data_IF_275977193946
#
_entry.id   IF_275977193946
#
_cell.length_a   1.000
_cell.length_b   1.000
_cell.length_c   1.000
_cell.angle_alpha   90.00
_cell.angle_beta   90.00
_cell.angle_gamma   90.00
#
_symmetry.space_group_name_H-M   'P 1'
#
loop_
_entity.id
_entity.type
_entity.pdbx_description
1 polymer ?
#
# COMPACT_ATOMS: atom_id res chain seq x y z
N UNK A 1 -25.46 2.19 -6.61
CA UNK A 1 -25.07 1.78 -8.07
C UNK A 1 -24.18 0.31 -7.85
N UNK A 2 -24.42 -0.23 -9.02
CA UNK A 2 -23.26 -1.39 -8.99
C UNK A 2 -22.02 -0.92 -9.16
N UNK A 3 -21.75 -0.74 -10.81
CA UNK A 3 -20.30 -0.21 -11.03
C UNK A 3 -20.41 1.41 -11.54
N UNK A 4 -19.13 2.16 -11.26
CA UNK A 4 -18.93 3.60 -11.38
C UNK A 4 -17.49 3.61 -11.65
N UNK A 5 -17.44 3.84 -13.18
CA UNK A 5 -15.82 3.80 -14.17
C UNK A 5 -15.87 5.03 -14.88
N UNK A 6 -15.19 5.96 -13.82
CA UNK A 6 -14.64 7.37 -14.53
C UNK A 6 -13.32 7.58 -15.15
N UNK A 7 -13.39 7.15 -16.45
CA UNK A 7 -12.04 6.53 -16.93
C UNK A 7 -12.12 7.59 -18.09
N UNK A 8 -10.64 7.69 -18.52
CA UNK A 8 -10.24 8.57 -19.63
C UNK A 8 -11.29 10.02 -20.00
N UNK A 9 -11.26 10.59 -18.97
CA UNK A 9 -12.34 12.01 -19.41
C UNK A 9 -11.31 13.02 -18.89
N UNK A 10 -11.53 13.71 -19.91
CA UNK A 10 -11.18 15.51 -19.69
C UNK A 10 -12.39 16.12 -18.44
N UNK A 11 -12.77 15.62 -17.50
CA UNK A 11 -13.47 16.21 -16.51
C UNK A 11 -12.02 17.00 -15.87
N UNK A 12 -12.56 17.93 -14.41
CA UNK A 12 -11.50 18.28 -13.75
C UNK A 12 -11.97 18.48 -12.37
N UNK A 13 -13.15 18.52 -12.31
CA UNK A 13 -14.22 17.66 -10.83
C UNK A 13 -14.77 16.56 -10.91
N UNK A 14 -15.18 16.03 -10.28
CA UNK A 14 -16.61 15.12 -10.11
C UNK A 14 -17.20 15.51 -8.89
N UNK A 15 -17.18 16.75 -8.26
CA UNK A 15 -18.29 17.82 -7.33
C UNK A 15 -19.54 17.48 -8.02
N UNK A 16 -20.65 17.68 -7.38
CA UNK A 16 -21.98 17.15 -7.47
C UNK A 16 -22.58 15.75 -8.04
N UNK A 17 -21.68 14.66 -7.82
CA UNK A 17 -21.66 12.89 -8.24
C UNK A 17 -22.07 12.46 -6.77
N UNK A 18 -23.33 12.53 -6.70
CA UNK A 18 -23.69 12.37 -5.53
C UNK A 18 -24.46 10.70 -5.11
N UNK A 19 -23.55 9.78 -4.45
CA UNK A 19 -24.59 8.33 -4.49
C UNK A 19 -24.14 8.14 -3.22
N UNK A 20 -25.42 7.25 -2.67
CA UNK A 20 -25.82 6.89 -1.23
C UNK A 20 -25.09 5.53 -1.34
N UNK A 21 -24.72 4.59 -2.21
CA UNK A 21 -23.81 3.46 -2.22
C UNK A 21 -23.29 3.41 -3.42
N UNK A 22 -22.32 2.56 -3.47
CA UNK A 22 -22.24 1.98 -5.08
C UNK A 22 -21.27 0.79 -4.84
N UNK A 23 -21.01 -0.30 -5.42
CA UNK A 23 -20.20 -1.52 -4.71
C UNK A 23 -18.75 -1.68 -5.44
N UNK A 24 -18.32 -1.26 -6.95
CA UNK A 24 -17.34 -1.00 -7.15
C UNK A 24 -17.44 0.65 -7.95
N UNK A 25 -16.24 1.17 -7.30
CA UNK A 25 -15.70 2.46 -7.88
C UNK A 25 -14.30 2.42 -8.54
N UNK A 26 -14.23 2.90 -9.55
CA UNK A 26 -12.66 3.06 -10.41
C UNK A 26 -12.63 4.12 -11.07
N UNK A 27 -11.75 5.07 -10.39
CA UNK A 27 -11.46 6.47 -11.28
C UNK A 27 -10.06 6.34 -11.61
N UNK A 28 -9.94 6.64 -12.84
CA UNK A 28 -8.45 6.35 -13.55
C UNK A 28 -8.15 7.02 -14.54
N UNK A 29 -6.70 7.33 -15.09
CA UNK A 29 -6.43 7.43 -16.52
C UNK A 29 -7.21 8.96 -16.76
N UNK A 30 -7.30 9.87 -16.14
CA UNK A 30 -7.90 11.31 -16.06
C UNK A 30 -7.25 12.42 -15.48
N UNK A 31 -6.35 12.55 -16.78
CA UNK A 31 -4.98 13.06 -16.24
C UNK A 31 -5.44 15.02 -15.92
N UNK A 32 -6.83 15.44 -16.38
CA UNK A 32 -7.01 16.71 -16.17
C UNK A 32 -8.06 16.91 -15.07
N UNK A 33 -8.10 15.58 -14.23
CA UNK A 33 -8.78 15.42 -13.15
C UNK A 33 -8.34 15.81 -11.66
N UNK A 34 -8.48 17.06 -11.01
CA UNK A 34 -7.42 17.25 -9.99
C UNK A 34 -8.60 17.31 -8.37
N UNK A 35 -9.61 17.27 -8.93
CA UNK A 35 -10.40 17.25 -7.49
C UNK A 35 -11.84 16.14 -7.96
N UNK A 36 -11.74 15.46 -6.75
CA UNK A 36 -12.79 14.13 -6.50
C UNK A 36 -13.53 14.24 -5.33
N UNK A 37 -14.83 15.40 -5.33
CA UNK A 37 -15.44 15.50 -4.22
C UNK A 37 -16.44 15.12 -4.32
N UNK A 38 -17.03 13.53 -3.81
CA UNK A 38 -18.06 12.92 -3.73
C UNK A 38 -19.13 12.68 -2.21
N UNK A 39 -19.89 12.82 -2.10
CA UNK A 39 -20.73 12.72 -1.43
C UNK A 39 -21.41 11.35 -1.11
N UNK A 40 -20.54 10.40 -1.06
CA UNK A 40 -20.24 9.08 -1.46
C UNK A 40 -20.37 7.96 0.35
N UNK A 41 -21.82 7.80 0.53
CA UNK A 41 -21.91 6.94 1.76
C UNK A 41 -21.34 5.98 2.15
N UNK A 42 -21.16 4.47 0.92
CA UNK A 42 -20.71 3.61 1.41
C UNK A 42 -20.07 2.85 0.23
N UNK A 43 -19.20 1.81 0.08
CA UNK A 43 -18.56 1.05 -1.35
C UNK A 43 -18.39 -0.05 -0.39
N UNK A 44 -19.25 -1.30 -1.41
CA UNK A 44 -19.50 -2.27 -1.10
C UNK A 44 -19.04 -3.58 -1.60
N UNK A 45 -18.00 -3.52 -2.20
CA UNK A 45 -17.00 -4.09 -2.84
C UNK A 45 -15.57 -3.18 -2.96
N UNK A 46 -15.05 -2.38 -3.84
CA UNK A 46 -13.67 -1.54 -4.04
C UNK A 46 -14.43 -0.29 -4.59
N UNK A 47 -13.25 0.80 -3.93
CA UNK A 47 -12.77 2.09 -4.49
C UNK A 47 -11.43 1.72 -4.93
N UNK A 48 -11.24 2.35 -6.23
CA UNK A 48 -10.09 2.21 -7.03
C UNK A 48 -9.91 4.08 -7.52
N UNK A 49 -8.86 4.79 -6.72
CA UNK A 49 -8.09 5.47 -7.36
C UNK A 49 -6.92 5.95 -7.97
N UNK A 50 -6.25 6.15 -8.92
CA UNK A 50 -5.09 5.93 -9.39
C UNK A 50 -4.75 6.75 -11.14
N UNK A 51 -3.60 7.27 -11.52
CA UNK A 51 -2.93 7.80 -12.46
C UNK A 51 -4.17 8.62 -12.84
N UNK A 52 -4.66 9.61 -12.05
CA UNK A 52 -5.34 11.12 -12.22
C UNK A 52 -4.75 12.33 -12.74
N UNK A 53 -4.78 13.43 -12.47
CA UNK A 53 -4.27 14.79 -12.38
C UNK A 53 -3.30 14.66 -11.58
N UNK A 54 -2.12 15.47 -11.49
CA UNK A 54 -1.09 15.47 -10.68
C UNK A 54 -1.20 15.49 -9.24
N UNK A 55 -2.23 16.08 -9.00
CA UNK A 55 -2.55 17.55 -8.03
C UNK A 55 -3.61 16.78 -7.45
N UNK A 56 -4.33 15.75 -8.02
CA UNK A 56 -5.86 15.09 -7.58
C UNK A 56 -5.88 14.83 -6.06
N UNK A 57 -7.08 15.30 -5.17
CA UNK A 57 -7.40 15.82 -4.44
C UNK A 57 -8.37 14.75 -3.76
N UNK A 58 -8.59 13.80 -3.18
CA UNK A 58 -10.25 13.03 -3.09
C UNK A 58 -10.81 13.18 -1.81
N UNK A 59 -12.01 13.95 -1.40
CA UNK A 59 -12.71 13.82 -0.25
C UNK A 59 -13.81 13.42 -0.67
N UNK A 60 -14.30 12.25 0.84
CA UNK A 60 -15.27 11.86 0.85
C UNK A 60 -15.71 11.69 2.43
N UNK A 61 -16.52 13.17 2.15
CA UNK A 61 -17.26 13.55 3.43
C UNK A 61 -17.80 12.96 4.39
N UNK A 62 -18.62 11.69 3.56
CA UNK A 62 -19.70 11.19 4.46
C UNK A 62 -19.32 9.69 4.30
N UNK A 63 -18.39 9.09 3.70
CA UNK A 63 -18.04 7.84 3.85
C UNK A 63 -17.79 7.03 5.32
N UNK A 64 -18.90 6.45 5.55
CA UNK A 64 -18.99 6.08 6.69
C UNK A 64 -18.14 4.20 6.73
N UNK A 65 -18.52 3.86 5.43
CA UNK A 65 -17.70 2.45 4.91
C UNK A 65 -17.70 2.02 3.72
N UNK A 66 -16.26 1.34 3.94
CA UNK A 66 -16.00 0.56 2.62
C UNK A 66 -15.36 -0.73 2.48
N UNK A 67 -15.50 -1.85 1.47
CA UNK A 67 -15.28 -2.55 1.77
C UNK A 67 -13.31 -2.97 1.39
N UNK A 68 -13.23 -2.51 0.15
CA UNK A 68 -11.92 -2.29 -0.09
C UNK A 68 -11.42 -0.75 -0.77
N UNK A 69 -10.06 -0.49 -0.46
CA UNK A 69 -9.44 1.27 -0.80
C UNK A 69 -8.40 1.20 -1.27
N UNK A 70 -8.15 1.18 -2.73
CA UNK A 70 -6.70 1.62 -3.15
C UNK A 70 -6.28 3.23 -3.72
N UNK A 71 -5.23 3.15 -3.24
CA UNK A 71 -5.14 4.95 -3.42
C UNK A 71 -3.49 4.98 -4.16
N UNK A 72 -3.48 6.03 -5.22
CA UNK A 72 -2.11 6.04 -6.07
C UNK A 72 -1.95 7.03 -6.75
N UNK A 73 -1.05 7.93 -6.66
CA UNK A 73 -0.61 9.28 -7.11
C UNK A 73 -1.62 9.95 -6.34
N UNK A 74 -1.96 10.51 -5.40
CA UNK A 74 -3.26 11.26 -5.01
C UNK A 74 -2.53 12.65 -4.11
N UNK A 75 -2.81 13.56 -4.53
CA UNK A 75 -2.13 14.84 -3.81
C UNK A 75 -2.70 15.16 -2.09
N UNK A 76 -3.92 14.57 -1.98
CA UNK A 76 -4.63 14.68 -0.66
C UNK A 76 -5.73 13.71 -0.79
N UNK A 77 -5.54 12.60 0.71
CA UNK A 77 -7.04 12.02 0.95
C UNK A 77 -7.74 12.59 2.14
N UNK A 78 -9.09 12.85 2.18
CA UNK A 78 -10.16 12.89 3.37
C UNK A 78 -11.30 11.53 3.71
N UNK A 79 -11.23 11.38 4.25
CA UNK A 79 -12.13 10.68 4.80
C UNK A 79 -12.64 10.42 6.48
N UNK A 80 -12.77 11.59 6.65
CA UNK A 80 -13.38 11.72 7.82
C UNK A 80 -14.50 10.85 8.77
N UNK A 81 -15.50 10.58 8.05
CA UNK A 81 -16.73 9.85 8.70
C UNK A 81 -16.16 8.58 8.99
N UNK A 82 -15.20 8.31 7.99
CA UNK A 82 -14.78 6.57 7.65
C UNK A 82 -14.51 5.50 8.93
N UNK A 83 -16.07 4.74 9.14
CA UNK A 83 -15.65 4.36 10.61
C UNK A 83 -15.29 2.49 10.53
N UNK A 84 -15.26 2.45 9.40
CA UNK A 84 -14.78 0.70 9.10
C UNK A 84 -14.62 0.42 7.61
N UNK A 85 -13.55 -0.08 8.01
CA UNK A 85 -13.28 -1.25 6.23
C UNK A 85 -13.08 -2.95 6.75
N UNK A 86 -13.89 -3.16 5.92
CA UNK A 86 -14.11 -4.60 6.14
C UNK A 86 -13.01 -5.49 5.46
N UNK A 87 -12.16 -5.33 3.75
CA UNK A 87 -11.35 -5.48 3.50
C UNK A 87 -10.11 -4.60 3.38
N UNK A 88 -9.06 -4.78 2.91
CA UNK A 88 -8.28 -3.72 3.08
C UNK A 88 -8.01 -2.16 2.42
N UNK A 89 -7.30 -1.52 3.01
CA UNK A 89 -6.69 -0.21 2.53
C UNK A 89 -5.55 0.14 2.40
N UNK A 90 -5.26 0.67 1.29
CA UNK A 90 -3.42 0.78 0.58
C UNK A 90 -3.38 2.36 0.05
N UNK A 91 -2.63 2.84 0.41
CA UNK A 91 -1.57 3.75 -0.39
C UNK A 91 -0.82 3.77 -0.57
N UNK A 92 -0.37 3.51 -1.79
CA UNK A 92 1.10 3.25 -2.70
C UNK A 92 1.35 4.96 -3.84
N UNK A 93 2.85 5.38 -3.53
CA UNK A 93 2.89 6.29 -4.54
C UNK A 93 2.47 6.97 -4.45
N UNK A 94 1.75 7.65 -3.31
CA UNK A 94 1.50 8.74 -3.35
C UNK A 94 2.03 10.35 -3.16
N UNK A 95 0.98 11.27 -2.93
CA UNK A 95 2.19 12.82 -2.82
C UNK A 95 1.75 13.80 -1.92
N UNK A 96 0.98 13.38 -0.79
CA UNK A 96 0.56 13.66 0.17
C UNK A 96 1.44 13.85 1.79
N UNK A 97 1.20 14.80 2.40
CA UNK A 97 2.32 15.14 3.59
C UNK A 97 1.37 14.42 4.42
N UNK A 98 0.41 14.08 4.78
CA UNK A 98 -0.46 13.26 5.38
C UNK A 98 -1.59 12.95 5.45
N UNK A 99 -1.87 11.59 6.27
CA UNK A 99 -2.92 11.49 6.01
C UNK A 99 -3.92 10.90 7.05
N UNK A 100 -4.96 10.86 7.26
CA UNK A 100 -5.67 10.72 8.56
C UNK A 100 -7.36 10.12 8.56
N UNK A 101 -7.43 9.34 9.57
CA UNK A 101 -8.87 8.61 9.47
C UNK A 101 -9.03 8.91 10.99
N UNK A 102 -9.59 9.54 11.22
CA UNK A 102 -9.85 9.98 12.92
C UNK A 102 -10.96 9.65 13.53
N UNK A 103 -12.03 8.81 12.81
CA UNK A 103 -13.35 7.55 12.76
C UNK A 103 -13.00 6.50 12.87
N UNK A 104 -11.78 5.69 12.12
CA UNK A 104 -11.82 4.69 11.51
C UNK A 104 -11.34 3.74 12.67
N UNK A 105 -12.41 3.08 13.42
CA UNK A 105 -12.20 1.79 14.26
C UNK A 105 -11.28 0.79 13.95
N UNK A 106 -11.83 0.03 12.68
CA UNK A 106 -11.51 -1.52 12.53
C UNK A 106 -10.78 -1.78 10.46
N UNK A 107 -10.22 -2.20 10.56
CA UNK A 107 -9.81 -2.44 8.97
C UNK A 107 -9.81 -4.17 9.06
N UNK A 108 -10.48 -5.11 8.87
CA UNK A 108 -11.13 -6.18 8.41
C UNK A 108 -10.20 -7.22 8.04
N UNK A 109 -9.47 -6.66 6.88
CA UNK A 109 -7.84 -7.16 6.30
C UNK A 109 -6.54 -6.37 6.45
N UNK A 110 -6.10 -6.03 5.67
CA UNK A 110 -4.44 -4.95 5.68
C UNK A 110 -4.56 -3.39 5.60
N UNK A 111 -3.78 -2.63 6.54
CA UNK A 111 -3.66 -1.26 6.42
C UNK A 111 -2.13 -1.30 5.98
N UNK A 112 -1.63 -0.91 4.41
CA UNK A 112 -0.62 -0.42 3.82
C UNK A 112 -0.59 0.97 3.26
N UNK A 113 0.54 1.44 4.13
CA UNK A 113 1.26 2.95 3.41
C UNK A 113 2.55 2.57 2.56
N UNK A 114 2.66 2.59 1.83
CA UNK A 114 4.20 1.93 0.91
C UNK A 114 4.54 3.14 -0.01
N UNK A 115 5.55 3.53 0.25
CA UNK A 115 6.65 4.55 -1.00
C UNK A 115 5.43 6.01 -0.90
N UNK A 116 4.88 6.81 -0.33
CA UNK A 116 4.45 7.65 0.16
C UNK A 116 5.56 8.99 0.77
N UNK A 117 6.73 9.68 -0.11
CA UNK A 117 7.81 9.44 -0.01
C UNK A 117 7.69 10.97 0.33
N UNK A 118 6.81 11.48 0.34
CA UNK A 118 6.23 13.11 1.54
C UNK A 118 5.75 12.99 2.33
N UNK A 119 5.19 12.26 2.70
CA UNK A 119 4.19 11.62 4.33
C UNK A 119 5.24 12.02 5.52
N UNK A 120 4.87 12.64 5.98
CA UNK A 120 5.46 13.25 7.72
C UNK A 120 4.46 12.84 8.55
N UNK A 121 3.59 12.65 8.37
CA UNK A 121 2.81 11.95 9.67
C UNK A 121 1.50 11.07 9.08
N UNK A 122 0.95 10.22 10.46
CA UNK A 122 -0.43 9.69 10.01
C UNK A 122 -1.07 9.70 11.38
N UNK A 123 -2.49 9.25 11.13
CA UNK A 123 -3.05 9.56 11.94
C UNK A 123 -4.30 8.85 12.21
N UNK A 124 -4.33 7.65 12.91
CA UNK A 124 -5.78 6.74 13.39
C UNK A 124 -5.97 6.43 14.43
N UNK A 125 -6.25 7.48 15.39
CA UNK A 125 -6.06 7.91 16.84
C UNK A 125 -7.36 6.63 17.64
N UNK A 126 -8.34 6.11 17.11
CA UNK A 126 -9.59 5.51 17.46
C UNK A 126 -9.12 4.34 16.83
N UNK A 127 -8.38 3.76 15.63
CA UNK A 127 -8.03 2.67 14.96
C UNK A 127 -7.83 1.31 16.02
N UNK A 128 -8.56 0.43 16.43
CA UNK A 128 -8.11 -0.83 17.52
C UNK A 128 -7.46 -2.16 16.95
N UNK A 129 -8.43 -1.89 15.72
CA UNK A 129 -8.60 -4.01 15.02
C UNK A 129 -7.60 -3.46 14.15
N UNK A 130 -6.31 -4.09 12.93
CA UNK A 130 -6.19 -4.52 11.26
C UNK A 130 -6.05 -5.73 11.69
N UNK A 131 -7.20 -6.49 10.93
CA UNK A 131 -7.22 -8.09 10.61
C UNK A 131 -6.62 -8.97 9.78
N UNK A 132 -6.15 -8.18 9.00
CA UNK A 132 -4.78 -8.89 8.32
C UNK A 132 -3.88 -8.02 8.84
N UNK A 133 -2.75 -7.52 7.53
CA UNK A 133 -1.08 -7.32 7.75
C UNK A 133 -1.26 -5.52 8.41
N UNK A 134 -0.18 -5.30 8.86
CA UNK A 134 -0.25 -3.57 9.49
C UNK A 134 1.25 -3.20 8.64
N UNK A 135 1.15 -2.64 7.32
CA UNK A 135 2.91 -2.66 6.66
C UNK A 135 2.75 -0.60 6.76
N UNK A 136 3.97 -0.06 6.55
CA UNK A 136 4.33 1.03 6.54
C UNK A 136 5.94 0.82 5.97
N UNK A 137 6.02 1.22 5.04
CA UNK A 137 7.22 0.42 3.98
C UNK A 137 7.97 1.92 3.44
N UNK A 138 8.74 2.10 3.17
CA UNK A 138 9.96 3.48 2.40
C UNK A 138 8.76 4.53 2.47
N UNK A 139 8.65 4.95 3.33
CA UNK A 139 7.82 6.62 3.55
C UNK A 139 9.24 6.83 3.75
N UNK A 140 9.40 7.67 3.55
CA UNK A 140 11.20 7.98 3.70
C UNK A 140 11.10 9.32 4.38
N UNK A 141 10.14 10.68 4.21
CA UNK A 141 10.12 11.51 5.11
C UNK A 141 8.98 10.96 6.84
N UNK A 142 8.85 9.89 6.70
CA UNK A 142 8.38 9.38 7.90
C UNK A 142 9.24 9.25 9.17
N UNK A 143 9.77 10.11 9.92
CA UNK A 143 10.31 9.57 11.23
C UNK A 143 9.56 9.02 12.06
N UNK A 144 8.17 9.34 12.57
CA UNK A 144 7.59 8.74 13.74
C UNK A 144 6.39 7.90 13.56
N UNK A 145 6.36 6.59 13.78
CA UNK A 145 4.90 5.93 13.68
C UNK A 145 4.44 5.70 15.11
N UNK A 146 3.28 6.48 15.88
CA UNK A 146 2.86 7.58 16.58
C UNK A 146 1.10 7.34 16.99
N UNK A 147 0.86 7.65 15.29
CA UNK A 147 -0.65 7.89 15.52
C UNK A 147 -1.38 6.61 15.34
N UNK A 148 -1.07 5.68 15.67
CA UNK A 148 -2.02 4.35 15.83
C UNK A 148 -2.49 4.10 17.72
N UNK A 149 -2.66 5.14 18.43
CA UNK A 149 -2.59 5.58 20.14
C UNK A 149 -3.77 4.17 20.59
N UNK A 150 -4.76 4.15 20.25
CA UNK A 150 -5.49 2.73 20.09
C UNK A 150 -5.41 1.40 20.01
N UNK A 151 -4.58 0.86 19.09
CA UNK A 151 -4.54 -0.02 17.94
C UNK A 151 -4.19 -1.48 19.29
N UNK A 152 -5.19 -2.42 19.54
CA UNK A 152 -4.86 -3.42 20.42
C UNK A 152 -4.47 -4.49 19.38
N UNK A 153 -4.81 -4.82 18.17
CA UNK A 153 -4.76 -6.47 17.80
C UNK A 153 -4.24 -5.90 16.42
N UNK A 154 -3.40 -6.57 15.74
CA UNK A 154 -2.79 -6.94 14.41
C UNK A 154 -2.65 -8.56 14.10
N UNK A 155 -3.94 -9.52 13.17
CA UNK A 155 -4.06 -10.40 13.20
C UNK A 155 -3.61 -11.09 11.86
N UNK A 156 -2.48 -10.14 11.12
CA UNK A 156 -1.60 -10.84 10.67
C UNK A 156 -0.14 -10.43 10.84
N UNK A 157 0.82 -9.72 10.12
CA UNK A 157 1.97 -9.93 10.38
C UNK A 157 2.09 -7.93 10.72
N UNK A 158 3.29 -7.25 11.20
CA UNK A 158 3.84 -6.04 11.56
C UNK A 158 4.79 -6.00 10.46
N UNK A 159 4.60 -4.78 9.76
CA UNK A 159 6.02 -4.89 8.47
C UNK A 159 6.33 -3.01 8.15
N UNK A 160 7.23 -2.75 9.64
CA UNK A 160 7.64 -1.42 9.65
C UNK A 160 9.12 -1.75 9.14
N UNK A 161 9.25 -1.10 7.70
CA UNK A 161 10.29 -0.60 7.35
C UNK A 161 10.53 0.86 6.46
N UNK A 162 11.55 2.11 7.33
CA UNK A 162 12.09 2.92 6.28
C UNK A 162 12.95 3.95 6.94
N UNK A 163 12.81 5.12 7.32
CA UNK A 163 13.60 6.07 8.01
C UNK A 163 13.00 6.74 9.32
N UNK A 164 12.72 5.97 10.34
CA UNK A 164 12.25 6.05 11.41
C UNK A 164 13.16 6.12 12.50
N UNK A 165 12.57 7.06 13.45
CA UNK A 165 13.62 7.28 14.69
C UNK A 165 12.44 6.78 15.77
N UNK A 166 11.58 6.91 15.78
CA UNK A 166 10.68 6.10 16.80
C UNK A 166 9.27 5.40 16.49
N UNK A 167 9.13 4.46 17.03
CA UNK A 167 7.64 3.67 16.97
C UNK A 167 7.37 3.78 17.78
N UNK A 168 5.94 3.47 18.03
CA UNK A 168 4.90 3.70 19.33
C UNK A 168 3.81 3.25 19.24
N UNK A 169 3.19 1.93 19.85
CA UNK A 169 1.93 1.19 19.87
C UNK A 169 1.72 1.09 21.06
N UNK A 170 1.08 2.14 22.06
CA UNK A 170 1.20 2.07 23.38
C UNK A 170 -0.31 0.99 23.95
N UNK A 171 -1.09 0.46 23.13
CA UNK A 171 -2.35 -0.10 23.17
C UNK A 171 -2.26 -1.88 22.93
N UNK A 172 -0.97 -2.01 22.22
CA UNK A 172 -0.88 -3.21 21.50
C UNK A 172 -0.90 -4.27 22.13
N UNK A 173 -1.03 -5.43 21.76
CA UNK A 173 -1.98 -6.34 22.88
C UNK A 173 -1.73 -7.86 21.70
N UNK A 174 -1.91 -7.96 21.11
CA UNK A 174 -2.18 -9.15 19.90
C UNK A 174 -1.67 -8.85 18.44
N UNK A 175 -0.46 -9.45 18.35
CA UNK A 175 0.59 -9.50 17.12
C UNK A 175 0.59 -11.08 16.59
N UNK A 176 -0.30 -11.66 15.72
CA UNK A 176 -0.54 -12.54 15.86
C UNK A 176 0.86 -13.35 14.61
N UNK A 177 0.92 -12.18 13.59
CA UNK A 177 2.04 -12.90 12.43
C UNK A 177 3.80 -12.25 13.12
N UNK A 178 4.15 -12.20 11.89
CA UNK A 178 5.65 -11.68 12.04
C UNK A 178 5.71 -10.37 12.47
N UNK A 179 6.50 -9.85 13.16
CA UNK A 179 7.02 -8.19 13.66
C UNK A 179 8.09 -8.17 12.98
N UNK A 180 8.25 -7.18 12.57
CA UNK A 180 9.39 -6.75 11.43
C UNK A 180 9.33 -5.54 11.64
N UNK A 181 10.14 -4.72 12.16
CA UNK A 181 10.62 -3.25 12.36
C UNK A 181 12.29 -3.18 12.04
N UNK A 182 12.26 -2.29 10.67
CA UNK A 182 13.67 -2.08 10.32
C UNK A 182 13.91 -0.56 10.21
N UNK A 183 15.13 0.14 10.52
CA UNK A 183 15.22 1.44 10.18
C UNK A 183 16.56 1.77 10.00
N UNK A 184 16.46 2.67 9.14
CA UNK A 184 18.22 3.31 8.57
C UNK A 184 18.55 4.15 9.73
N UNK A 185 17.64 5.13 10.28
CA UNK A 185 17.93 5.54 11.88
C UNK A 185 18.01 4.94 13.13
N UNK A 186 18.47 5.36 14.13
CA UNK A 186 18.70 4.31 15.29
C UNK A 186 16.92 4.21 16.02
N UNK A 187 16.74 3.47 16.37
CA UNK A 187 15.20 2.97 16.96
C UNK A 187 15.70 2.03 18.03
N UNK A 188 16.96 1.99 19.00
CA UNK A 188 17.22 1.04 19.86
C UNK A 188 15.76 1.43 21.10
N UNK A 189 15.30 2.49 21.27
CA UNK A 189 14.27 2.46 22.44
C UNK A 189 13.07 2.10 21.87
N UNK A 190 12.83 1.52 21.15
CA UNK A 190 11.64 0.65 20.11
C UNK A 190 11.92 -0.44 20.22
N UNK A 191 12.94 -0.94 19.72
CA UNK A 191 13.44 -2.35 19.93
C UNK A 191 13.23 -2.59 21.26
N UNK A 192 13.75 -2.28 22.41
CA UNK A 192 14.14 -2.51 23.51
C UNK A 192 12.31 -2.02 24.54
N UNK A 193 11.55 -1.44 24.02
CA UNK A 193 9.98 -2.00 24.38
C UNK A 193 9.85 -2.92 23.40
N UNK A 194 9.53 -3.56 22.27
CA UNK A 194 8.74 -4.65 22.11
C UNK A 194 9.64 -5.87 21.92
N UNK A 195 11.16 -5.74 22.42
CA UNK A 195 11.74 -7.17 22.63
C UNK A 195 10.91 -7.92 24.08
N UNK A 196 10.89 -7.27 25.20
CA UNK A 196 10.00 -7.98 25.86
C UNK A 196 8.67 -8.63 25.86
N UNK A 197 8.15 -7.91 24.51
CA UNK A 197 6.58 -8.67 24.48
C UNK A 197 6.85 -9.48 23.00
N UNK A 198 7.98 -9.81 23.07
CA UNK A 198 8.03 -11.04 22.06
C UNK A 198 7.86 -12.46 22.47
N UNK A 199 7.21 -13.59 21.82
CA UNK A 199 7.38 -14.67 22.76
C UNK A 199 5.93 -15.73 22.25
N UNK A 200 5.92 -17.26 21.79
CA UNK A 200 4.33 -17.33 21.30
C UNK A 200 3.27 -16.81 22.43
N UNK A 201 3.57 -17.00 23.52
CA UNK A 201 2.64 -16.74 24.28
C UNK A 201 2.60 -15.45 24.90
N UNK A 202 3.25 -14.49 23.90
CA UNK A 202 2.95 -12.97 24.61
C UNK A 202 2.30 -12.06 23.78
N UNK A 203 2.56 -10.98 23.31
CA UNK A 203 2.05 -10.11 22.78
C UNK A 203 2.18 -10.18 21.25
N UNK A 204 3.55 -9.96 21.33
CA UNK A 204 4.48 -10.48 19.71
C UNK A 204 4.89 -12.20 19.27
N UNK A 205 3.62 -13.02 18.58
CA UNK A 205 3.50 -14.56 18.91
C UNK A 205 4.33 -15.05 17.85
N UNK A 206 4.78 -14.31 16.42
CA UNK A 206 5.18 -15.05 15.07
C UNK A 206 6.98 -14.37 15.23
N UNK A 207 7.68 -14.89 14.05
CA UNK A 207 8.97 -14.13 13.91
C UNK A 207 9.32 -12.61 14.67
N UNK A 208 10.07 -12.20 15.39
CA UNK A 208 10.28 -11.28 15.69
C UNK A 208 11.88 -10.63 15.34
N UNK A 209 11.79 -9.80 14.79
CA UNK A 209 13.06 -8.65 13.89
C UNK A 209 12.62 -7.50 14.57
N UNK A 210 14.00 -6.71 14.79
CA UNK A 210 14.19 -5.52 15.00
C UNK A 210 15.51 -5.06 15.05
N UNK A 211 15.68 -4.04 14.48
CA UNK A 211 17.24 -3.17 14.10
C UNK A 211 17.10 -2.12 13.50
N UNK A 212 17.83 -0.88 14.06
CA UNK A 212 18.42 0.06 13.44
C UNK A 212 19.50 0.24 13.28
N UNK A 213 19.95 2.02 12.35
CA UNK A 213 21.18 1.93 11.61
C UNK A 213 21.34 1.19 10.82
N UNK A 214 20.36 0.75 10.23
CA UNK A 214 20.42 -0.57 9.05
C UNK A 214 20.73 0.39 7.50
N UNK A 215 21.89 0.38 7.02
CA UNK A 215 22.14 0.89 5.42
C UNK A 215 20.30 0.29 4.57
N UNK A 216 19.53 -0.48 4.84
CA UNK A 216 18.92 -1.42 3.58
C UNK A 216 17.83 -2.12 4.83
N UNK A 217 16.89 -1.00 5.19
CA UNK A 217 16.11 -1.52 5.82
C UNK A 217 14.98 -3.00 5.12
N UNK A 218 15.29 -4.22 5.34
CA UNK A 218 14.62 -5.30 4.77
C UNK A 218 12.95 -5.23 5.26
N UNK A 219 11.85 -5.34 4.39
CA UNK A 219 10.53 -6.07 4.39
C UNK A 219 10.63 -7.17 4.46
N UNK A 220 10.06 -8.16 5.45
CA UNK A 220 9.68 -9.33 5.89
C UNK A 220 8.86 -10.08 5.26
N UNK A 221 9.51 -10.44 3.57
CA UNK A 221 8.65 -10.91 2.61
C UNK A 221 7.93 -10.79 1.56
N UNK A 222 8.03 -9.49 1.37
CA UNK A 222 7.66 -8.44 0.25
C UNK A 222 8.97 -8.78 -0.83
N UNK A 223 9.46 -9.65 -1.25
CA UNK A 223 10.61 -9.24 -2.02
C UNK A 223 12.31 -9.06 -1.60
N UNK A 224 13.29 -10.24 -1.91
CA UNK A 224 14.60 -9.62 -1.91
C UNK A 224 14.61 -8.91 -3.14
N UNK A 225 15.49 -7.53 -2.46
CA UNK A 225 16.16 -6.95 -3.38
C UNK A 225 17.32 -7.53 -4.48
N UNK A 226 16.30 -7.51 -5.36
CA UNK A 226 17.91 -8.59 -6.56
C UNK A 226 17.12 -9.94 -7.13
N UNK A 227 15.94 -9.98 -6.91
CA UNK A 227 15.26 -10.47 -7.91
C UNK A 227 14.09 -10.25 -9.19
N UNK A 228 15.53 -9.98 -10.03
CA UNK A 228 15.31 -9.92 -11.33
C UNK A 228 15.54 -11.32 -12.17
N UNK A 229 14.19 -11.84 -12.31
CA UNK A 229 14.09 -13.21 -13.02
C UNK A 229 13.98 -12.76 -14.95
N UNK A 230 15.07 -11.65 -15.09
CA UNK A 230 14.99 -11.83 -16.45
C UNK A 230 16.91 -11.88 -17.00
N UNK A 231 16.87 -13.08 -16.89
CA UNK A 231 17.85 -14.25 -17.56
C UNK A 231 17.94 -14.42 -18.60
N UNK A 232 18.45 -13.84 -19.52
CA UNK A 232 18.24 -13.78 -21.14
C UNK A 232 20.15 -13.88 -21.55
N UNK A 233 20.43 -14.89 -21.77
CA UNK A 233 21.83 -14.97 -22.45
C UNK A 233 22.00 -15.62 -23.84
N UNK A 234 22.40 -15.06 -24.88
CA UNK A 234 22.46 -15.97 -25.93
C UNK A 234 24.07 -15.97 -26.55
N UNK A 235 24.29 -16.99 -26.96
CA UNK A 235 24.98 -17.46 -28.29
C UNK A 235 24.93 -18.68 -29.32
N UNK A 236 25.20 -18.84 -30.29
CA UNK A 236 25.35 -17.96 -31.88
C UNK A 236 25.18 -18.88 -33.11
N UNK A 237 24.89 -18.18 -33.85
CA UNK A 237 25.51 -18.35 -35.54
C UNK A 237 24.42 -18.86 -36.21
N UNK A 238 24.44 -18.32 -37.40
CA UNK A 238 25.29 -17.36 -38.65
C UNK A 238 24.05 -17.09 -39.85
N UNK A 239 24.46 -15.96 -40.34
CA UNK A 239 24.75 -15.48 -41.94
C UNK A 239 23.01 -15.60 -42.82
N UNK A 240 22.66 -14.61 -43.56
CA UNK A 240 23.38 -13.17 -44.29
C UNK A 240 22.33 -12.54 -44.80
N UNK A 241 22.33 -11.47 -44.96
CA UNK A 241 23.24 -10.37 -45.19
C UNK A 241 22.63 -8.76 -45.66
N UNK A 242 23.76 -8.11 -45.25
CA UNK A 242 23.46 -6.63 -45.77
C UNK A 242 22.60 -5.38 -45.55
N UNK A 243 21.96 -4.83 -44.46
CA UNK A 243 22.12 -2.85 -44.81
C UNK A 243 21.99 -2.39 -43.33
N UNK A 244 22.97 -2.01 -42.96
CA UNK A 244 22.97 -0.65 -42.21
C UNK A 244 22.38 -0.73 -40.81
N UNK A 245 22.94 -1.36 -39.61
CA UNK A 245 22.33 -1.17 -38.61
C UNK A 245 22.11 0.13 -37.93
N UNK A 246 20.69 0.56 -36.98
CA UNK A 246 20.91 1.14 -35.48
C UNK A 246 20.93 0.35 -34.45
N UNK A 247 22.14 0.64 -33.63
CA UNK A 247 21.60 0.04 -32.12
C UNK A 247 20.43 0.48 -31.40
N UNK A 248 19.74 -0.01 -31.14
CA UNK A 248 19.21 -0.07 -29.71
C UNK A 248 19.05 -1.48 -29.38
N UNK A 249 19.35 -2.32 -27.95
CA UNK A 249 19.55 -3.25 -27.65
C UNK A 249 18.34 -4.04 -26.75
N UNK A 250 18.01 -4.79 -27.03
CA UNK A 250 17.27 -5.86 -26.28
C UNK A 250 16.17 -6.28 -27.13
N UNK A 251 15.64 -6.10 -27.97
CA UNK A 251 14.28 -7.45 -28.05
C UNK A 251 14.43 -7.86 -29.43
N UNK A 252 14.80 -9.35 -29.10
CA UNK A 252 14.71 -10.45 -29.98
C UNK A 252 14.34 -11.89 -29.61
N UNK A 253 13.72 -12.88 -29.91
CA UNK A 253 12.94 -12.57 -31.24
C UNK A 253 11.87 -14.43 -31.10
N UNK A 254 11.23 -14.06 -32.36
CA UNK A 254 10.34 -15.35 -32.27
C UNK A 254 11.04 -17.23 -33.00
N UNK A 255 10.36 -17.82 -32.19
CA UNK A 255 9.92 -18.78 -33.71
C UNK A 255 9.91 -20.40 -32.26
N UNK A 256 8.87 -21.07 -32.38
CA UNK A 256 8.68 -22.30 -32.59
C UNK A 256 7.51 -22.98 -31.75
N UNK A 257 6.74 -23.59 -32.16
CA UNK A 257 5.23 -24.32 -32.03
C UNK A 257 5.79 -25.25 -31.41
N UNK A 258 5.81 -26.66 -30.30
CA UNK A 258 5.03 -27.38 -29.69
C UNK A 258 4.03 -27.64 -28.70
N UNK A 259 2.80 -28.65 -29.29
CA UNK A 259 1.48 -28.44 -28.46
C UNK A 259 1.39 -29.70 -27.76
N UNK A 260 1.38 -30.34 -26.64
CA UNK A 260 0.90 -31.46 -26.00
C UNK A 260 0.34 -30.72 -24.60
N UNK A 261 -0.98 -30.97 -24.16
CA UNK A 261 -1.92 -32.07 -23.91
C UNK A 261 -1.70 -33.22 -23.99
N UNK A 262 -1.81 -33.36 -22.57
CA UNK A 262 -1.87 -34.63 -21.61
C UNK A 262 -2.51 -34.51 -20.33
N UNK A 263 -4.10 -35.46 -20.76
CA UNK A 263 -4.61 -35.82 -19.46
C UNK A 263 -4.33 -37.00 -18.94
N UNK A 264 -5.26 -37.45 -18.33
CA UNK A 264 -5.29 -38.99 -17.22
C UNK A 264 -4.42 -38.72 -16.33
N UNK A 265 -4.29 -39.37 -15.45
CA UNK A 265 -5.58 -39.89 -14.57
C UNK A 265 -6.07 -38.90 -14.00
#
# INVERSE_FOLDING_TARGET
ASSVSIQNTQLNTLDGINLQMVDQMTIANNPYLNDINMQLGNITQSLIIEANGRNVSATFPNLEWAYNMTFRNVSQVSIPSLASINGSMGFYANFFDSIAGPNLTTVGGSLSFVSNEAMTNLSFPELTTVGGGLQVANNTALESVDGFSALKTVGGALDFNGNFSSVMLPAISDIRGAFNLQSASDISNSCNHFQPLSGSNNVIKGTYTCSGGESHPGGTGTLSPGTNTGGGSSSSASASSSANVVYISGATGLMGVVAAIFGML
#
